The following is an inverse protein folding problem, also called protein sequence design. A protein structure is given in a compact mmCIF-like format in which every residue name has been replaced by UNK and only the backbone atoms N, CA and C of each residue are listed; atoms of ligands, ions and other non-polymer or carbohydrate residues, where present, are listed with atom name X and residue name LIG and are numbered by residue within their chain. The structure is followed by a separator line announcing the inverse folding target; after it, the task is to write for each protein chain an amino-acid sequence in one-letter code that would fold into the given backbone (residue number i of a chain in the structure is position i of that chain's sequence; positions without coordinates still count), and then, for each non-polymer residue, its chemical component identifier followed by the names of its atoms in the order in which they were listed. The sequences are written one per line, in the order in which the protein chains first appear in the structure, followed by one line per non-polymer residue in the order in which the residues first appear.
data_IF_742295210750
#
_entry.id   IF_742295210750
#
_cell.length_a   1.000
_cell.length_b   1.000
_cell.length_c   1.000
_cell.angle_alpha   90.00
_cell.angle_beta   90.00
_cell.angle_gamma   90.00
#
_symmetry.space_group_name_H-M   'P 1'
#
loop_
_entity.id
_entity.type
_entity.pdbx_description
1 polymer ?
#
# COMPACT_ATOMS: atom_id res chain seq x y z
N UNK A 1 -7.33 15.20 18.40
CA UNK A 1 -5.90 15.81 17.84
C UNK A 1 -5.05 15.22 17.71
N UNK A 2 -4.54 15.73 16.39
CA UNK A 2 -3.61 15.59 15.36
C UNK A 2 -2.36 14.79 15.62
N UNK A 3 -1.44 13.84 15.61
CA UNK A 3 -0.37 13.66 15.23
C UNK A 3 -0.14 13.55 14.23
N UNK A 4 0.09 14.87 13.85
CA UNK A 4 0.96 14.89 12.26
C UNK A 4 2.16 15.49 12.34
N UNK A 5 3.29 14.54 13.07
CA UNK A 5 4.76 15.13 13.51
C UNK A 5 5.09 14.87 11.92
N UNK A 6 5.12 15.63 11.20
CA UNK A 6 6.25 16.31 10.09
C UNK A 6 7.69 16.69 10.43
N UNK A 7 8.42 15.34 10.62
CA UNK A 7 9.51 14.48 11.05
C UNK A 7 10.62 15.27 10.04
N UNK A 8 10.82 16.30 10.33
CA UNK A 8 11.70 17.64 9.92
C UNK A 8 13.20 17.30 10.14
N UNK A 9 13.93 16.52 8.98
CA UNK A 9 15.11 16.63 9.53
C UNK A 9 15.90 17.90 9.77
N UNK A 10 17.00 17.88 11.00
CA UNK A 10 17.37 18.69 11.64
C UNK A 10 18.39 19.42 10.48
N UNK A 11 18.16 20.87 9.91
CA UNK A 11 19.40 21.30 9.15
C UNK A 11 20.57 21.35 9.69
N UNK A 12 22.02 21.15 9.25
CA UNK A 12 22.95 21.19 9.46
C UNK A 12 23.64 22.39 9.25
N UNK A 13 24.04 23.55 10.00
CA UNK A 13 24.59 24.54 9.82
C UNK A 13 25.64 24.70 8.89
N UNK A 14 25.79 26.11 8.46
CA UNK A 14 27.12 26.73 7.05
C UNK A 14 26.33 26.86 5.96
N UNK A 15 26.63 27.58 5.30
CA UNK A 15 27.59 28.98 5.20
C UNK A 15 26.90 29.90 4.70
N UNK A 16 26.69 31.48 4.23
CA UNK A 16 26.74 32.71 4.19
C UNK A 16 26.67 32.29 2.53
N UNK A 17 26.12 32.59 1.56
CA UNK A 17 25.59 34.02 0.53
C UNK A 17 24.02 34.21 0.04
N UNK A 18 23.99 36.13 0.16
CA UNK A 18 22.84 36.68 -0.22
C UNK A 18 21.50 35.58 -1.48
N UNK A 19 20.68 35.41 -0.78
CA UNK A 19 19.36 34.94 -2.09
C UNK A 19 18.31 35.90 -2.60
N UNK A 20 18.60 36.08 -3.11
CA UNK A 20 17.34 36.70 -4.28
C UNK A 20 16.98 36.24 -5.10
N UNK A 21 15.57 35.07 -4.67
CA UNK A 21 14.99 34.50 -5.94
C UNK A 21 13.94 33.60 -5.22
N UNK A 22 12.57 34.24 -5.44
CA UNK A 22 11.13 33.46 -4.97
C UNK A 22 10.67 32.56 -5.87
N UNK A 23 11.21 31.26 -5.46
CA UNK A 23 10.44 29.71 -5.90
C UNK A 23 10.37 29.06 -4.82
N UNK A 24 9.52 28.26 -4.77
CA UNK A 24 8.79 26.82 -4.01
C UNK A 24 9.71 26.37 -2.81
N UNK A 25 9.21 25.66 -1.81
CA UNK A 25 9.98 25.26 -1.07
C UNK A 25 10.42 23.66 -1.40
N UNK A 26 11.62 23.97 -1.96
CA UNK A 26 12.64 22.81 -2.26
C UNK A 26 13.22 21.82 -1.65
N UNK A 27 12.23 21.39 -1.40
CA UNK A 27 12.85 19.65 -0.81
C UNK A 27 13.83 19.07 -1.11
N UNK A 28 14.97 18.70 -0.45
CA UNK A 28 15.80 18.63 -0.68
C UNK A 28 15.51 16.98 -1.73
N UNK A 29 16.02 16.45 -2.89
CA UNK A 29 16.19 15.20 -3.31
C UNK A 29 16.18 14.10 -1.79
N UNK A 30 16.94 14.26 -0.95
CA UNK A 30 16.90 13.43 0.23
C UNK A 30 15.43 12.93 0.89
N UNK A 31 14.94 14.45 0.79
CA UNK A 31 13.28 14.53 1.46
C UNK A 31 12.44 14.03 0.32
N UNK A 32 12.79 14.24 -0.89
CA UNK A 32 11.44 13.55 -1.71
C UNK A 32 11.48 11.99 -1.76
N UNK A 33 12.99 11.42 -1.37
CA UNK A 33 13.14 10.13 -1.54
C UNK A 33 12.51 9.63 -0.49
N UNK A 34 12.82 10.03 0.75
CA UNK A 34 12.33 9.79 2.04
C UNK A 34 10.47 9.19 1.80
N UNK A 35 9.80 10.50 1.53
CA UNK A 35 8.64 10.51 0.86
C UNK A 35 7.87 9.65 0.20
N UNK A 36 8.39 9.39 -0.84
CA UNK A 36 8.67 8.08 -2.07
C UNK A 36 8.65 6.78 -1.34
N UNK A 37 9.25 6.59 -0.20
CA UNK A 37 9.71 5.45 0.12
C UNK A 37 8.12 5.29 1.97
N UNK A 38 8.14 6.28 2.26
CA UNK A 38 7.33 5.97 2.78
C UNK A 38 5.90 5.30 2.52
N UNK A 39 5.71 6.22 1.42
CA UNK A 39 4.45 6.06 0.77
C UNK A 39 4.30 4.47 0.27
N UNK A 40 5.70 3.88 0.12
CA UNK A 40 5.76 2.33 -0.68
C UNK A 40 5.31 1.98 0.69
N UNK A 41 6.14 1.63 1.79
CA UNK A 41 5.96 1.21 2.98
C UNK A 41 4.34 1.12 3.72
N UNK A 42 3.91 2.29 3.41
CA UNK A 42 2.02 2.55 4.06
C UNK A 42 1.77 1.56 3.32
N UNK A 43 1.69 1.06 1.96
CA UNK A 43 0.88 0.37 1.06
C UNK A 43 1.27 -1.03 1.20
N UNK A 44 2.74 -1.43 1.76
CA UNK A 44 3.12 -2.96 2.30
C UNK A 44 2.51 -2.99 3.69
N UNK A 45 2.09 -2.07 4.64
CA UNK A 45 1.67 -2.06 5.81
C UNK A 45 0.13 -2.44 5.41
N UNK A 46 -0.08 -1.51 4.98
CA UNK A 46 -2.23 -1.76 4.38
C UNK A 46 -2.32 -3.01 3.57
N UNK A 47 -1.57 -3.96 2.64
CA UNK A 47 -1.62 -4.73 2.29
C UNK A 47 -1.63 -6.23 3.03
N UNK A 48 -0.52 -5.83 4.11
CA UNK A 48 0.24 -6.92 5.12
C UNK A 48 -1.09 -6.99 6.12
N UNK A 49 -2.20 -6.14 6.36
CA UNK A 49 -2.89 -6.19 7.51
C UNK A 49 -3.98 -6.66 6.46
N UNK A 50 -4.54 -6.56 5.35
CA UNK A 50 -5.66 -7.12 4.80
C UNK A 50 -5.39 -8.62 4.08
N UNK A 51 -3.72 -9.14 3.92
CA UNK A 51 -3.94 -10.46 4.20
C UNK A 51 -4.40 -11.03 4.89
N UNK A 52 -4.33 -10.88 6.40
CA UNK A 52 -4.01 -11.86 7.34
C UNK A 52 -4.55 -11.46 8.96
N UNK A 53 -6.12 -10.65 8.91
CA UNK A 53 -7.11 -9.95 9.85
C UNK A 53 -6.67 -10.50 11.12
N UNK A 54 -6.05 -9.67 12.07
CA UNK A 54 -5.90 -9.92 13.79
C UNK A 54 -4.63 -10.50 13.78
N UNK A 55 -3.92 -10.85 13.03
CA UNK A 55 -2.39 -10.94 12.93
C UNK A 55 -1.49 -9.37 13.14
N UNK A 56 -0.46 -9.60 13.88
CA UNK A 56 0.74 -8.64 13.19
C UNK A 56 1.03 -8.13 12.24
N UNK A 57 1.37 -7.14 11.75
CA UNK A 57 1.60 -7.06 9.89
C UNK A 57 2.85 -8.11 9.71
N UNK A 58 3.25 -8.59 8.57
CA UNK A 58 4.32 -9.43 8.35
C UNK A 58 5.17 -8.10 7.85
N UNK A 59 6.55 -8.18 8.28
CA UNK A 59 7.28 -6.93 8.02
C UNK A 59 8.25 -7.39 6.53
N UNK A 60 8.36 -8.68 6.34
CA UNK A 60 8.79 -9.43 4.78
C UNK A 60 7.93 -9.13 3.64
N UNK A 61 8.47 -8.11 2.54
CA UNK A 61 7.94 -7.49 1.81
C UNK A 61 7.91 -8.51 0.60
N UNK A 62 8.50 -9.57 0.30
CA UNK A 62 8.22 -10.96 -0.35
C UNK A 62 7.40 -11.94 -0.22
N UNK A 63 7.26 -11.81 0.48
CA UNK A 63 6.44 -12.75 1.68
C UNK A 63 4.60 -12.06 1.52
N UNK A 64 4.96 -11.11 1.69
CA UNK A 64 3.24 -9.91 1.47
C UNK A 64 2.74 -10.45 0.47
N UNK A 65 4.10 -9.63 -0.72
CA UNK A 65 3.29 -9.70 -2.43
C UNK A 65 3.31 -11.29 -2.61
N UNK A 66 3.64 -12.39 -2.19
CA UNK A 66 3.56 -14.02 -2.77
C UNK A 66 2.35 -14.21 -1.95
N UNK A 67 1.76 -13.90 -0.48
CA UNK A 67 0.55 -14.06 -0.13
C UNK A 67 -0.87 -13.56 -0.70
N UNK A 68 0.01 -12.13 -1.28
CA UNK A 68 -1.15 -11.15 -2.06
C UNK A 68 -1.25 -12.24 -3.63
N UNK A 69 -0.44 -12.46 -4.14
CA UNK A 69 -0.99 -13.58 -5.82
C UNK A 69 -1.60 -14.69 -5.14
N UNK A 70 -1.11 -15.41 -4.14
CA UNK A 70 -1.89 -16.42 -3.58
C UNK A 70 -3.20 -16.38 -3.61
N UNK A 71 -3.60 -15.64 -2.96
CA UNK A 71 -5.15 -15.11 -2.11
C UNK A 71 -5.91 -14.63 -3.41
N UNK A 72 -5.41 -13.95 -3.93
CA UNK A 72 -6.23 -13.16 -5.42
C UNK A 72 -5.98 -14.18 -6.54
N UNK A 73 -5.23 -15.33 -6.82
CA UNK A 73 -5.51 -16.12 -7.62
C UNK A 73 -6.76 -17.39 -7.04
N UNK A 74 -6.73 -17.47 -5.20
CA UNK A 74 -8.08 -18.48 -4.88
C UNK A 74 -9.26 -17.73 -4.92
N UNK A 75 -9.02 -16.47 -4.62
CA UNK A 75 -10.71 -15.53 -4.43
C UNK A 75 -11.03 -15.55 -6.05
N UNK A 76 -10.57 -15.35 -7.19
CA UNK A 76 -10.91 -16.00 -8.40
C UNK A 76 -11.44 -17.26 -8.50
N UNK A 77 -10.59 -18.42 -8.32
CA UNK A 77 -11.34 -19.50 -8.48
C UNK A 77 -12.29 -20.02 -7.60
N UNK A 78 -12.34 -19.17 -6.49
CA UNK A 78 -13.96 -19.26 -5.78
C UNK A 78 -14.87 -18.68 -6.55
N UNK A 79 -14.65 -17.18 -6.60
CA UNK A 79 -16.01 -16.51 -7.41
C UNK A 79 -16.17 -17.36 -8.80
N UNK A 80 -15.25 -17.71 -9.85
CA UNK A 80 -15.80 -18.58 -10.35
C UNK A 80 -16.24 -19.63 -10.34
N UNK A 81 -16.14 -20.57 -9.32
CA UNK A 81 -16.56 -21.95 -8.95
C UNK A 81 -18.39 -21.41 -8.46
N UNK A 82 -18.50 -20.48 -7.58
CA UNK A 82 -19.80 -19.83 -7.47
C UNK A 82 -20.63 -19.24 -8.53
N UNK A 83 -20.20 -18.69 -9.55
CA UNK A 83 -20.66 -18.38 -10.60
C UNK A 83 -21.24 -19.87 -11.71
N UNK A 84 -20.41 -20.70 -11.69
CA UNK A 84 -20.71 -21.95 -12.01
C UNK A 84 -22.14 -23.15 -11.58
N UNK A 85 -22.00 -22.55 -10.17
CA UNK A 85 -22.65 -23.07 -9.25
C UNK A 85 -24.07 -22.75 -9.57
N UNK A 86 -24.48 -21.09 -9.87
CA UNK A 86 -25.31 -20.39 -9.49
C UNK A 86 -25.94 -20.45 -10.81
N UNK A 87 -24.99 -20.40 -11.79
CA UNK A 87 -25.45 -21.03 -13.64
C UNK A 87 -26.49 -22.66 -13.47
N UNK A 88 -25.25 -23.22 -12.81
CA UNK A 88 -26.18 -24.77 -12.69
C UNK A 88 -27.39 -24.68 -12.31
N UNK A 89 -27.31 -23.72 -11.29
CA UNK A 89 -28.70 -23.59 -10.25
C UNK A 89 -29.85 -23.05 -11.23
N UNK A 90 -29.63 -22.29 -11.92
CA UNK A 90 -30.25 -21.68 -12.49
C UNK A 90 -30.61 -22.35 -13.99
N UNK A 91 -30.29 -22.94 -14.64
CA UNK A 91 -30.35 -24.26 -15.62
C UNK A 91 -31.60 -24.87 -15.09
N UNK A 92 -31.11 -25.87 -13.71
CA UNK A 92 -31.84 -26.84 -13.14
C UNK A 92 -33.40 -25.97 -12.79
N UNK A 93 -33.57 -25.14 -12.66
CA UNK A 93 -35.03 -24.40 -12.68
C UNK A 93 -35.62 -23.90 -13.38
N UNK A 94 -34.72 -24.16 -14.92
CA UNK A 94 -35.22 -24.15 -15.80
C UNK A 94 -35.96 -25.27 -16.69
N UNK A 95 -34.94 -26.26 -16.53
CA UNK A 95 -35.07 -27.54 -17.01
C UNK A 95 -36.45 -28.42 -16.11
N UNK A 96 -36.54 -28.15 -15.22
CA UNK A 96 -37.79 -28.51 -13.82
C UNK A 96 -39.06 -28.39 -14.15
#
# INVERSE_FOLDING_TARGET
MDHLENQTCPRKLEQKRSRTEACAPSSSKACREKLRRDKINDRFIELAALLEPGRPPKTDKSAILADAVRMVTQLRGEAQKLKDSNSNLQLWYIYC
#
